data_IF_771991600774
#
_entry.id   IF_771991600774
#
_cell.length_a   1.000
_cell.length_b   1.000
_cell.length_c   1.000
_cell.angle_alpha   90.00
_cell.angle_beta   90.00
_cell.angle_gamma   90.00
#
_symmetry.space_group_name_H-M   'P 1'
#
loop_
_entity.id
_entity.type
_entity.pdbx_description
1 polymer ?
#
# COMPACT_ATOMS: atom_id res chain seq x y z
N UNK A 1 -5.73 -22.95 -4.87
CA UNK A 1 -5.14 -23.22 -3.56
C UNK A 1 -6.46 -23.69 -2.73
N UNK A 2 -7.56 -23.41 -2.84
CA UNK A 2 -8.59 -23.47 -1.59
C UNK A 2 -8.59 -25.25 -1.56
N UNK A 3 -9.33 -25.93 -3.22
CA UNK A 3 -9.16 -27.51 -2.98
C UNK A 3 -8.03 -28.23 -2.38
N UNK A 4 -6.72 -27.71 -2.75
CA UNK A 4 -6.09 -28.19 -1.65
C UNK A 4 -5.52 -28.06 -0.62
N UNK A 5 -6.19 -26.78 -0.10
CA UNK A 5 -5.83 -26.77 1.36
C UNK A 5 -7.02 -27.50 2.14
N UNK A 6 -8.18 -27.84 1.33
CA UNK A 6 -9.17 -28.60 2.02
C UNK A 6 -8.67 -30.33 1.91
N UNK A 7 -8.36 -30.49 0.87
CA UNK A 7 -7.42 -32.08 1.06
C UNK A 7 -6.51 -32.29 1.94
N UNK A 8 -6.06 -31.52 2.14
CA UNK A 8 -4.49 -31.95 3.07
C UNK A 8 -4.76 -31.36 4.10
N UNK A 9 -6.04 -30.32 4.88
CA UNK A 9 -6.15 -29.72 6.07
C UNK A 9 -5.00 -29.10 6.60
N UNK A 10 -4.58 -28.45 5.35
CA UNK A 10 -3.76 -27.23 5.48
C UNK A 10 -4.24 -25.51 5.95
N UNK A 11 -3.46 -24.76 6.64
CA UNK A 11 -3.76 -23.85 7.23
C UNK A 11 -3.66 -22.99 5.67
N UNK A 12 -4.60 -22.09 5.86
CA UNK A 12 -4.47 -21.15 4.40
C UNK A 12 -4.64 -19.26 4.96
N UNK A 13 -3.68 -18.84 5.01
CA UNK A 13 -3.61 -17.51 5.48
C UNK A 13 -3.91 -16.59 5.11
N UNK A 14 -4.86 -16.68 3.87
CA UNK A 14 -5.64 -15.68 3.05
C UNK A 14 -5.06 -14.20 3.45
N UNK A 15 -3.87 -14.07 2.97
CA UNK A 15 -3.40 -12.04 2.93
C UNK A 15 -3.98 -11.12 2.35
N UNK A 16 -5.02 -11.26 1.73
CA UNK A 16 -5.95 -10.55 1.10
C UNK A 16 -7.10 -9.91 2.25
N UNK A 17 -7.64 -11.06 2.71
CA UNK A 17 -8.99 -11.33 3.66
C UNK A 17 -8.48 -11.21 5.23
N UNK A 18 -7.39 -11.37 5.27
CA UNK A 18 -6.97 -11.68 6.99
C UNK A 18 -6.71 -10.47 7.37
N UNK A 19 -7.32 -9.94 8.66
CA UNK A 19 -7.34 -8.38 8.95
C UNK A 19 -5.79 -9.25 9.95
N UNK A 20 -5.31 -10.04 10.58
CA UNK A 20 -4.17 -10.23 11.49
C UNK A 20 -2.88 -9.78 10.17
N UNK A 21 -2.86 -9.13 8.85
CA UNK A 21 -2.61 -8.43 8.02
C UNK A 21 -2.08 -6.76 7.98
N UNK A 22 -3.04 -6.19 8.99
CA UNK A 22 -3.05 -5.19 9.45
C UNK A 22 -2.76 -5.02 10.47
N UNK A 23 -3.20 -5.84 11.81
CA UNK A 23 -2.84 -5.83 13.03
C UNK A 23 -1.88 -6.11 13.58
N UNK A 24 -1.05 -7.03 12.75
CA UNK A 24 0.53 -6.98 12.71
C UNK A 24 1.74 -5.58 12.62
N UNK A 25 0.66 -4.75 11.68
CA UNK A 25 1.03 -3.68 11.36
C UNK A 25 0.77 -2.44 12.07
N UNK A 26 -0.26 -2.30 12.20
CA UNK A 26 -0.73 -1.74 13.64
C UNK A 26 0.54 -2.02 14.94
N UNK A 27 0.42 -3.16 15.56
CA UNK A 27 1.12 -3.10 16.96
C UNK A 27 2.77 -3.30 16.72
N UNK A 28 3.27 -2.98 15.67
CA UNK A 28 4.97 -3.23 15.38
C UNK A 28 5.08 -1.87 14.32
N UNK A 29 4.99 -2.32 12.89
CA UNK A 29 5.29 -1.27 12.27
C UNK A 29 4.75 0.39 12.49
N UNK A 30 3.61 0.29 12.85
CA UNK A 30 3.14 1.59 12.54
C UNK A 30 3.36 2.41 14.43
N UNK A 31 3.42 1.72 15.57
CA UNK A 31 4.20 1.80 16.43
C UNK A 31 5.58 2.22 16.54
N UNK A 32 6.67 1.59 15.59
CA UNK A 32 7.90 2.05 14.97
C UNK A 32 8.22 3.18 14.73
N UNK A 33 7.30 3.50 14.14
CA UNK A 33 6.92 4.83 12.87
C UNK A 33 6.80 6.22 14.25
N UNK A 34 5.61 5.87 14.83
CA UNK A 34 5.28 6.92 15.67
C UNK A 34 6.37 6.92 16.93
N UNK A 35 7.30 5.77 17.45
CA UNK A 35 8.51 6.23 18.30
C UNK A 35 9.53 7.15 17.46
N UNK A 36 9.35 6.77 16.55
CA UNK A 36 11.04 7.54 15.57
C UNK A 36 10.51 8.94 15.61
N UNK A 37 9.23 9.20 15.45
CA UNK A 37 9.58 10.62 14.74
C UNK A 37 8.12 11.66 15.72
N UNK A 38 7.53 10.46 17.04
CA UNK A 38 6.95 11.44 17.70
C UNK A 38 7.41 12.56 18.85
N UNK A 39 8.58 12.98 18.58
CA UNK A 39 9.69 13.72 19.23
C UNK A 39 9.87 15.09 18.06
N UNK A 40 9.99 15.03 16.35
CA UNK A 40 10.66 15.33 15.58
C UNK A 40 9.28 16.06 14.45
N UNK A 41 8.55 15.27 14.58
CA UNK A 41 6.79 15.59 13.52
C UNK A 41 7.39 14.39 12.43
N UNK A 42 6.16 14.24 12.11
CA UNK A 42 6.09 13.55 10.50
C UNK A 42 4.88 14.47 9.86
N UNK A 43 5.40 14.91 8.66
CA UNK A 43 4.69 15.36 7.96
C UNK A 43 3.76 15.00 6.72
N UNK A 44 4.78 13.95 6.21
CA UNK A 44 4.31 12.99 5.11
C UNK A 44 4.57 11.37 5.50
N UNK A 45 3.42 10.64 5.38
CA UNK A 45 4.12 9.35 5.00
C UNK A 45 3.32 8.89 4.24
N UNK A 46 4.31 8.18 2.88
CA UNK A 46 4.16 7.62 1.64
C UNK A 46 4.24 6.01 1.39
N UNK A 47 3.29 5.07 1.13
CA UNK A 47 3.04 3.89 0.81
C UNK A 47 2.12 3.43 -0.32
N UNK A 48 2.78 2.59 -1.52
CA UNK A 48 1.78 1.97 -2.08
C UNK A 48 1.52 0.43 -1.00
N UNK A 49 -0.01 -0.02 -2.01
CA UNK A 49 -0.04 -1.34 -1.57
C UNK A 49 -0.01 -2.32 -2.34
N UNK A 50 0.31 -4.07 -2.02
CA UNK A 50 0.43 -5.44 -2.13
C UNK A 50 -1.32 -6.18 -1.62
N UNK A 51 -1.21 -6.19 -0.45
CA UNK A 51 -2.42 -6.76 0.64
C UNK A 51 -2.79 -5.45 0.86
N UNK A 52 -2.65 -4.69 1.00
CA UNK A 52 -2.97 -3.17 1.79
C UNK A 52 -2.41 -3.04 3.50
N UNK A 53 -2.02 -4.80 4.04
CA UNK A 53 -1.98 -4.59 5.46
C UNK A 53 -1.15 -3.60 6.04
N UNK A 54 0.35 -3.17 4.93
CA UNK A 54 1.18 -2.26 6.24
C UNK A 54 0.49 -0.67 6.00
N UNK A 55 -0.35 -0.50 4.73
CA UNK A 55 -1.17 0.52 4.93
C UNK A 55 -2.21 1.17 5.88
N UNK A 56 -2.76 -0.23 6.09
CA UNK A 56 -4.20 0.09 6.80
C UNK A 56 -3.95 -0.16 7.96
N UNK A 57 -2.99 -0.75 8.50
CA UNK A 57 -2.18 -0.98 9.89
C UNK A 57 -1.42 0.17 10.34
N UNK A 58 -0.44 0.74 9.72
CA UNK A 58 0.19 2.25 9.69
C UNK A 58 -0.97 3.61 10.11
N UNK A 59 -1.72 3.58 9.07
CA UNK A 59 -2.99 4.42 9.05
C UNK A 59 -4.03 4.66 10.20
N UNK A 60 -3.83 3.37 11.13
CA UNK A 60 -5.04 3.47 12.09
C UNK A 60 -4.02 4.32 12.99
N UNK A 61 -2.79 3.44 13.44
CA UNK A 61 -1.54 4.02 14.66
C UNK A 61 -1.21 5.85 14.11
N UNK A 62 -1.40 5.95 12.79
CA UNK A 62 -0.60 7.59 12.28
C UNK A 62 -2.24 8.10 12.33
N UNK A 63 -3.26 8.09 12.24
CA UNK A 63 -4.75 8.53 12.46
C UNK A 63 -4.58 8.59 13.90
N UNK A 64 -4.31 8.05 15.13
CA UNK A 64 -4.77 8.08 16.12
C UNK A 64 -3.83 9.19 16.70
N UNK A 65 -2.14 8.35 16.58
CA UNK A 65 -1.40 9.22 17.34
C UNK A 65 -0.82 10.60 16.64
N UNK A 66 -0.53 10.82 15.30
CA UNK A 66 -0.16 11.48 14.61
C UNK A 66 -1.37 12.31 13.45
N UNK A 67 -2.33 12.69 13.93
CA UNK A 67 -3.24 13.18 13.37
C UNK A 67 -3.20 14.31 11.99
N UNK A 68 -1.99 14.89 12.17
CA UNK A 68 -1.55 16.05 11.33
C UNK A 68 -0.51 15.42 10.03
N UNK A 69 0.00 14.40 9.88
CA UNK A 69 0.61 13.65 9.27
C UNK A 69 -0.30 13.37 7.95
N UNK A 70 0.33 13.63 6.84
CA UNK A 70 0.08 13.38 5.62
C UNK A 70 -0.18 11.98 4.84
N UNK A 71 -1.32 11.31 5.06
CA UNK A 71 -0.91 9.73 4.77
C UNK A 71 -1.16 10.11 3.36
N UNK A 72 -0.41 9.84 1.98
CA UNK A 72 -0.34 8.82 0.98
C UNK A 72 -0.35 8.06 0.41
N UNK A 73 -1.72 7.39 -0.16
CA UNK A 73 -1.24 6.40 -1.14
C UNK A 73 -0.96 6.29 -2.35
N UNK A 74 -0.41 5.19 -3.09
CA UNK A 74 0.27 5.29 -4.26
C UNK A 74 -0.06 4.46 -4.67
N UNK A 75 -0.52 4.25 -6.35
CA UNK A 75 -0.57 3.12 -6.77
C UNK A 75 0.15 3.39 -8.38
N UNK A 76 -0.12 1.98 -9.36
CA UNK A 76 0.55 2.29 -10.84
C UNK A 76 -0.17 3.02 -11.33
N UNK A 77 0.27 4.18 -11.96
CA UNK A 77 -0.05 4.72 -13.20
C UNK A 77 -1.31 4.31 -13.75
N UNK A 78 -0.83 3.75 -14.62
CA UNK A 78 -1.68 2.33 -15.04
C UNK A 78 -2.67 1.10 -15.14
N UNK A 79 -2.87 1.06 -13.55
CA UNK A 79 -3.27 0.38 -12.76
C UNK A 79 -4.24 0.90 -11.99
N UNK A 80 -4.78 2.23 -11.69
CA UNK A 80 -5.62 3.14 -10.82
C UNK A 80 -6.94 2.46 -10.50
N UNK A 81 -6.99 1.50 -9.54
CA UNK A 81 -8.18 0.74 -8.96
C UNK A 81 -8.62 1.21 -7.96
N UNK A 82 -8.03 1.87 -7.19
CA UNK A 82 -8.81 2.63 -6.04
C UNK A 82 -9.20 3.96 -6.89
N UNK A 83 -8.13 4.75 -7.77
CA UNK A 83 -8.70 5.80 -8.05
C UNK A 83 -9.95 6.18 -9.37
N UNK A 84 -10.14 4.92 -9.30
CA UNK A 84 -10.78 4.56 -10.47
C UNK A 84 -12.69 4.83 -9.95
N UNK A 85 -12.04 4.95 -8.42
CA UNK A 85 -13.79 4.74 -7.58
C UNK A 85 -14.46 3.22 -8.05
N UNK A 86 -14.28 2.88 -8.87
CA UNK A 86 -15.45 1.63 -8.99
C UNK A 86 -14.53 0.47 -7.95
N UNK A 87 -16.10 -0.21 -7.74
CA UNK A 87 -16.25 -1.28 -6.19
C UNK A 87 -15.56 -2.28 -6.71
N UNK A 88 -14.75 -3.15 -6.16
CA UNK A 88 -14.61 -4.44 -6.30
C UNK A 88 -15.84 -5.34 -6.12
N UNK A 89 -15.76 -6.28 -6.91
CA UNK A 89 -17.49 -7.36 -6.86
C UNK A 89 -16.90 -8.11 -5.84
N UNK A 90 -16.88 -8.81 -4.44
CA UNK A 90 -16.61 -10.15 -4.20
C UNK A 90 -17.66 -10.73 -3.84
N UNK A 91 -17.11 -11.85 -3.41
CA UNK A 91 -17.46 -13.53 -2.99
C UNK A 91 -18.36 -13.32 -1.23
N UNK A 92 -18.95 -13.90 -0.94
CA UNK A 92 -19.91 -13.84 0.64
C UNK A 92 -18.43 -14.07 1.66
N UNK A 93 -17.24 -14.56 1.06
CA UNK A 93 -16.25 -14.90 1.97
C UNK A 93 -15.34 -13.32 1.76
N UNK A 94 -15.96 -12.66 1.08
CA UNK A 94 -14.60 -11.29 1.13
C UNK A 94 -13.71 -11.15 -0.07
N UNK A 95 -13.39 -12.79 -0.30
CA UNK A 95 -12.60 -12.43 -2.15
C UNK A 95 -12.73 -11.58 -3.07
N UNK A 96 -12.14 -11.53 -3.97
CA UNK A 96 -12.54 -11.16 -5.22
C UNK A 96 -13.10 -11.80 -5.94
N UNK A 97 -14.55 -11.70 -6.60
CA UNK A 97 -15.43 -12.53 -7.32
C UNK A 97 -14.17 -12.11 -8.90
N UNK A 98 -13.79 -11.65 -9.63
CA UNK A 98 -13.49 -10.91 -10.38
C UNK A 98 -12.01 -10.05 -10.36
N UNK A 99 -10.93 -9.97 -11.69
CA UNK A 99 -10.62 -9.52 -12.03
C UNK A 99 -11.37 -7.67 -11.96
N UNK A 100 -10.09 -6.70 -11.53
CA UNK A 100 -10.63 -5.51 -11.32
C UNK A 100 -10.24 -4.44 -12.81
N UNK A 101 -11.67 -3.80 -13.20
CA UNK A 101 -11.96 -3.48 -14.97
C UNK A 101 -10.69 -2.68 -15.12
N UNK A 102 -9.96 -2.18 -14.32
CA UNK A 102 -8.66 -0.95 -14.31
C UNK A 102 -7.68 -1.84 -14.67
N UNK A 103 -7.65 -2.89 -14.00
CA UNK A 103 -6.25 -3.43 -13.73
C UNK A 103 -5.67 -3.34 -15.38
N UNK A 104 -4.09 -2.94 -15.01
CA UNK A 104 -3.23 -3.46 -15.93
C UNK A 104 -2.05 -3.53 -15.94
N UNK A 105 -1.19 -5.03 -16.59
CA UNK A 105 0.02 -5.36 -15.97
C UNK A 105 0.95 -4.07 -15.84
N UNK A 106 1.93 -3.90 -14.95
CA UNK A 106 2.60 -2.71 -14.82
C UNK A 106 4.30 -3.25 -14.17
N UNK A 107 5.35 -2.85 -14.05
CA UNK A 107 6.62 -3.46 -13.32
C UNK A 107 6.91 -2.97 -12.18
N UNK A 108 5.74 -2.58 -11.21
CA UNK A 108 5.85 -2.39 -9.93
C UNK A 108 5.62 -3.46 -9.19
N UNK A 109 6.31 -4.65 -8.94
CA UNK A 109 6.23 -5.76 -8.67
C UNK A 109 5.69 -5.77 -7.25
N UNK A 110 4.93 -6.39 -6.77
CA UNK A 110 4.71 -7.02 -5.33
C UNK A 110 3.13 -5.87 -5.27
N UNK A 111 2.37 -4.62 -5.75
CA UNK A 111 1.91 -3.64 -5.91
C UNK A 111 0.51 -4.45 -6.43
N UNK A 112 -0.45 -3.41 -6.13
CA UNK A 112 -1.30 -3.76 -7.23
C UNK A 112 -2.02 -4.62 -7.72
N UNK A 113 -2.45 -6.17 -6.84
CA UNK A 113 -2.85 -7.12 -7.75
C UNK A 113 -4.08 -6.68 -8.92
N UNK A 114 -4.44 -7.64 -9.37
CA UNK A 114 -5.78 -7.45 -10.01
C UNK A 114 -7.20 -7.17 -9.14
N UNK A 115 -7.01 -6.53 -8.44
CA UNK A 115 -8.41 -6.64 -7.07
C UNK A 115 -7.92 -5.91 -6.68
N UNK A 116 -8.77 -5.07 -5.83
CA UNK A 116 -8.47 -4.31 -4.70
C UNK A 116 -9.19 -5.11 -3.39
N UNK A 117 -7.61 -5.73 -2.64
CA UNK A 117 -8.00 -6.16 -1.26
C UNK A 117 -8.77 -6.07 -0.45
N UNK A 118 -9.21 -7.08 0.37
CA UNK A 118 -10.23 -6.64 1.87
C UNK A 118 -9.58 -6.16 2.41
N UNK A 119 -8.11 -6.29 3.05
CA UNK A 119 -7.56 -5.34 4.11
C UNK A 119 -7.40 -4.17 3.45
N UNK A 120 -7.16 -3.87 2.70
CA UNK A 120 -7.06 -2.20 2.12
C UNK A 120 -8.18 -1.85 2.15
N UNK A 121 -9.54 -2.32 1.93
CA UNK A 121 -10.71 -2.02 1.65
C UNK A 121 -11.81 -0.58 3.11
N UNK A 122 -10.89 -1.36 4.37
CA UNK A 122 -10.92 -0.44 5.48
C UNK A 122 -10.24 0.98 4.83
N UNK A 123 -9.35 1.11 5.01
CA UNK A 123 -8.66 2.43 4.38
C UNK A 123 -9.23 3.09 3.58
N UNK A 124 -10.07 2.37 2.63
CA UNK A 124 -10.47 2.95 1.41
C UNK A 124 -11.66 3.77 2.36
N UNK A 125 -12.48 2.69 2.95
CA UNK A 125 -13.83 3.37 3.61
C UNK A 125 -14.09 4.21 4.52
N UNK A 126 -13.15 3.92 5.49
CA UNK A 126 -12.82 5.01 6.69
C UNK A 126 -11.68 6.91 5.80
N UNK A 127 -11.23 6.63 4.76
CA UNK A 127 -10.68 7.58 4.16
C UNK A 127 -9.33 8.05 4.89
N UNK A 128 -8.70 6.78 4.98
CA UNK A 128 -7.44 7.31 6.09
C UNK A 128 -6.30 7.61 5.42
N UNK A 129 -6.39 7.76 3.92
CA UNK A 129 -5.28 8.37 3.24
C UNK A 129 -5.75 9.59 2.64
N UNK A 130 -4.89 10.77 2.82
CA UNK A 130 -5.22 12.44 2.40
C UNK A 130 -5.14 12.81 0.91
N UNK A 131 -4.61 11.90 0.17
CA UNK A 131 -4.01 11.92 -1.44
C UNK A 131 -3.95 10.31 -1.51
N UNK A 132 -4.31 10.06 -3.54
CA UNK A 132 -3.96 9.29 -3.91
C UNK A 132 -3.34 9.94 -5.21
N UNK A 133 -1.67 9.64 -4.83
CA UNK A 133 -0.82 9.73 -6.02
C UNK A 133 -0.90 8.52 -6.77
N UNK A 134 -0.99 8.71 -8.45
CA UNK A 134 -0.09 7.47 -9.08
C UNK A 134 0.65 7.88 -9.31
N UNK A 135 1.69 6.83 -9.85
CA UNK A 135 3.57 6.53 -9.85
C UNK A 135 3.58 5.74 -11.15
N UNK A 136 4.79 6.29 -12.18
CA UNK A 136 5.15 5.43 -13.57
C UNK A 136 5.92 4.26 -12.81
N UNK A 137 5.74 2.88 -13.47
CA UNK A 137 6.89 2.11 -12.70
C UNK A 137 8.24 2.42 -13.56
N UNK A 138 8.11 3.48 -14.80
CA UNK A 138 9.85 3.75 -14.63
C UNK A 138 10.36 4.81 -14.21
N UNK A 139 9.59 5.77 -13.48
CA UNK A 139 10.30 6.00 -12.18
C UNK A 139 10.47 5.43 -10.96
N UNK A 140 9.52 4.28 -10.55
CA UNK A 140 9.94 3.64 -9.58
C UNK A 140 11.56 2.93 -9.89
N UNK A 141 11.38 1.96 -11.25
CA UNK A 141 13.17 1.55 -11.44
C UNK A 141 14.57 3.13 -11.39
N UNK A 142 13.83 4.01 -12.17
CA UNK A 142 14.58 5.26 -11.89
C UNK A 142 15.11 5.17 -10.55
N UNK A 143 14.24 5.81 -9.52
CA UNK A 143 14.98 5.72 -8.13
C UNK A 143 14.79 5.07 -7.36
N UNK A 144 14.79 3.49 -7.70
CA UNK A 144 15.49 2.47 -7.06
C UNK A 144 16.76 2.39 -7.57
N UNK A 145 17.62 2.72 -9.01
CA UNK A 145 18.65 3.16 -9.18
C UNK A 145 19.62 4.06 -8.36
N UNK A 146 18.76 5.17 -8.20
CA UNK A 146 19.45 6.42 -7.45
C UNK A 146 19.66 6.22 -6.13
N UNK A 147 18.68 5.74 -5.31
CA UNK A 147 18.82 5.24 -4.43
C UNK A 147 20.13 4.42 -4.24
N UNK A 148 20.04 3.22 -4.90
CA UNK A 148 21.32 2.23 -4.56
C UNK A 148 22.35 2.71 -4.72
N UNK A 149 22.94 3.88 -6.27
CA UNK A 149 23.89 4.76 -6.25
C UNK A 149 24.33 5.67 -5.34
N UNK A 150 23.59 6.50 -5.20
CA UNK A 150 23.48 7.60 -4.19
C UNK A 150 23.71 7.52 -2.56
N UNK A 151 22.58 6.63 -2.64
CA UNK A 151 22.59 6.75 -0.98
C UNK A 151 23.03 5.02 -0.31
N UNK A 152 23.47 3.96 -1.05
CA UNK A 152 23.66 2.69 -0.73
C UNK A 152 22.63 1.66 -0.05
N UNK A 153 21.51 2.29 -0.93
CA UNK A 153 19.62 1.82 -0.12
C UNK A 153 19.46 0.94 -1.11
N UNK A 154 20.22 -0.53 -1.30
CA UNK A 154 19.54 -1.20 -2.13
C UNK A 154 17.40 -1.44 -2.39
N UNK A 155 16.96 -1.27 -2.67
CA UNK A 155 15.27 -1.41 -2.52
C UNK A 155 14.91 -1.91 -4.29
N UNK A 156 13.67 -3.01 -4.04
CA UNK A 156 13.08 -2.92 -5.29
C UNK A 156 12.26 -2.46 -5.96
N UNK A 157 11.58 -2.14 -7.38
CA UNK A 157 10.80 -1.14 -7.60
C UNK A 157 10.02 -0.53 -7.29
N UNK A 158 9.21 -1.22 -5.90
CA UNK A 158 7.99 -0.49 -4.98
C UNK A 158 8.49 0.29 -4.08
N UNK A 159 10.19 0.03 -3.82
CA UNK A 159 10.38 1.12 -2.76
C UNK A 159 11.13 2.45 -3.83
N UNK A 160 11.20 2.17 -4.87
CA UNK A 160 11.69 2.98 -5.39
C UNK A 160 10.41 3.98 -5.92
N UNK A 161 9.46 3.38 -6.27
CA UNK A 161 7.91 3.69 -6.64
C UNK A 161 7.75 4.49 -5.06
N UNK A 162 8.08 4.38 -3.79
CA UNK A 162 7.59 5.08 -2.92
C UNK A 162 8.36 6.32 -2.85
N UNK A 163 9.74 5.90 -3.28
CA UNK A 163 10.47 7.20 -3.05
C UNK A 163 10.12 8.34 -4.05
N UNK A 164 9.96 7.77 -5.42
CA UNK A 164 9.98 8.76 -6.56
C UNK A 164 8.36 9.91 -6.03
N UNK A 165 7.56 9.70 -5.56
CA UNK A 165 6.28 10.07 -5.00
C UNK A 165 6.83 10.89 -3.42
N UNK A 166 7.59 10.34 -2.20
CA UNK A 166 8.02 11.08 -1.40
C UNK A 166 8.76 12.53 -1.96
N UNK A 167 10.06 12.40 -3.30
CA UNK A 167 10.74 13.18 -3.75
C UNK A 167 9.68 14.51 -4.82
N UNK A 168 8.82 14.01 -5.16
CA UNK A 168 7.87 14.72 -5.97
C UNK A 168 7.39 16.09 -4.65
N UNK A 169 6.61 15.25 -3.66
CA UNK A 169 5.89 16.13 -2.22
C UNK A 169 6.90 16.98 -1.61
N UNK A 170 8.41 16.55 -1.63
CA UNK A 170 9.37 17.10 -1.18
C UNK A 170 9.98 18.58 -2.04
N UNK A 171 9.56 18.03 -2.99
CA UNK A 171 9.60 19.18 -3.97
C UNK A 171 8.75 19.85 -4.33
N UNK A 172 7.42 20.21 -3.90
CA UNK A 172 5.93 20.96 -3.90
C UNK A 172 5.94 20.47 -5.40
N UNK A 173 5.82 19.54 -6.07
CA UNK A 173 5.11 18.90 -6.96
C UNK A 173 4.37 18.33 -7.61
N UNK A 174 4.16 17.69 -6.07
CA UNK A 174 2.67 16.95 -5.86
C UNK A 174 1.56 17.58 -5.29
N UNK A 175 0.73 18.24 -6.31
CA UNK A 175 -0.50 18.76 -5.98
C UNK A 175 -1.49 18.64 -6.77
#
# INVERSE_FOLDING_TARGET
AKKIVIKNNWFFAKQFENEDNSNIHEKTTGEEIFNDFKNIGLDYWVSGYGTGGTFTGVSRVLREKMPQTKLILTEPDVAQLVGSNQKQIRNDDGSASQSHPDWNPHPIQGWTTDFIPLVLQESIDNKYFDELIPVSGNDGIFWANELAQKEGIITGVSGGSTFAIAIEIAKGNAT
#
